data_IF_135459677522
#
_entry.id   IF_135459677522
#
_cell.length_a   1.000
_cell.length_b   1.000
_cell.length_c   1.000
_cell.angle_alpha   90.00
_cell.angle_beta   90.00
_cell.angle_gamma   90.00
#
_symmetry.space_group_name_H-M   'P 1'
#
loop_
_entity.id
_entity.type
_entity.pdbx_description
1 polymer ?
#
# COMPACT_ATOMS: atom_id res chain seq x y z
N UNK A 1 -9.12 -37.95 26.51
CA UNK A 1 -9.23 -39.52 27.34
C UNK A 1 -7.99 -39.54 27.95
N UNK A 2 -8.00 -41.03 28.79
CA UNK A 2 -6.88 -40.94 29.38
C UNK A 2 -5.71 -42.19 28.84
N UNK A 3 -4.78 -41.48 28.91
CA UNK A 3 -3.86 -43.60 29.31
C UNK A 3 -1.73 -42.71 29.64
N UNK A 4 -1.63 -43.81 30.94
CA UNK A 4 -0.30 -43.56 31.22
C UNK A 4 0.53 -43.88 30.65
N UNK A 5 2.08 -44.13 30.94
CA UNK A 5 2.58 -44.84 31.12
C UNK A 5 3.32 -44.55 32.46
N UNK A 6 3.48 -45.97 32.85
CA UNK A 6 4.31 -46.56 34.48
C UNK A 6 5.48 -46.72 34.43
N UNK A 7 6.13 -46.99 35.47
CA UNK A 7 7.51 -48.06 36.00
C UNK A 7 8.71 -47.38 35.72
N UNK A 8 9.25 -47.36 37.45
CA UNK A 8 10.49 -47.77 37.68
C UNK A 8 11.61 -46.50 37.37
N UNK A 9 12.12 -45.47 37.97
CA UNK A 9 13.55 -46.00 39.12
C UNK A 9 13.28 -45.45 40.30
N UNK A 10 13.24 -46.24 41.53
CA UNK A 10 13.40 -46.06 42.89
C UNK A 10 14.84 -45.76 43.21
N UNK A 11 15.20 -44.72 43.54
CA UNK A 11 16.70 -44.47 44.01
C UNK A 11 16.38 -44.47 46.04
N UNK A 12 15.98 -45.14 46.36
CA UNK A 12 15.70 -44.91 48.08
C UNK A 12 17.47 -45.14 48.49
N UNK A 13 18.03 -43.91 48.94
CA UNK A 13 18.96 -44.09 50.08
C UNK A 13 18.34 -43.30 51.73
N UNK A 14 17.45 -43.88 51.75
CA UNK A 14 17.00 -43.65 53.45
C UNK A 14 17.79 -44.74 54.21
N UNK A 15 18.64 -44.38 54.46
CA UNK A 15 19.89 -45.79 55.45
C UNK A 15 18.67 -45.88 56.75
N UNK A 16 19.08 -46.95 56.62
CA UNK A 16 18.24 -47.97 57.49
C UNK A 16 18.99 -47.91 59.16
N UNK A 17 17.67 -48.12 59.92
CA UNK A 17 18.10 -47.60 61.39
C UNK A 17 18.00 -49.12 62.10
N UNK A 18 18.80 -49.93 61.57
CA UNK A 18 18.66 -51.45 62.18
C UNK A 18 20.98 -51.31 62.15
N UNK A 19 20.89 -51.23 63.36
CA UNK A 19 22.83 -51.22 63.52
C UNK A 19 22.82 -52.12 64.97
N UNK A 20 22.66 -52.93 65.58
CA UNK A 20 22.80 -53.71 66.44
C UNK A 20 23.48 -52.77 68.01
N UNK A 21 22.15 -52.67 69.05
CA UNK A 21 23.23 -52.42 70.67
C UNK A 21 23.25 -54.46 71.01
N UNK A 22 25.00 -54.37 70.75
CA UNK A 22 25.48 -54.78 71.28
C UNK A 22 25.67 -55.04 72.74
N UNK A 23 25.08 -55.91 73.46
CA UNK A 23 25.03 -55.89 75.30
C UNK A 23 25.77 -56.09 75.34
N UNK A 24 27.11 -54.93 75.61
CA UNK A 24 28.20 -54.90 76.32
C UNK A 24 27.96 -55.47 78.12
N UNK A 25 28.34 -56.62 78.35
CA UNK A 25 28.12 -56.98 79.63
C UNK A 25 29.16 -55.93 80.70
N UNK A 26 29.04 -55.78 81.53
CA UNK A 26 29.28 -54.89 82.92
C UNK A 26 30.00 -56.35 83.40
N UNK A 27 31.20 -56.58 83.89
CA UNK A 27 31.49 -57.54 84.70
C UNK A 27 30.67 -57.49 85.61
N UNK A 28 29.97 -58.48 86.64
CA UNK A 28 29.93 -57.75 87.74
C UNK A 28 31.19 -57.78 88.59
N UNK A 29 31.44 -56.94 89.61
CA UNK A 29 31.91 -57.51 90.66
C UNK A 29 31.55 -58.95 90.76
N UNK A 30 32.61 -59.68 90.56
CA UNK A 30 32.02 -61.40 91.43
C UNK A 30 32.22 -60.65 92.82
N UNK A 31 31.02 -61.04 94.00
CA UNK A 31 31.26 -60.90 94.91
C UNK A 31 31.37 -62.63 95.53
N UNK A 32 32.65 -62.57 95.34
CA UNK A 32 33.91 -63.65 95.14
C UNK A 32 33.66 -63.98 97.32
N UNK A 33 32.65 -64.14 97.68
CA UNK A 33 32.42 -64.64 99.22
C UNK A 33 33.35 -65.97 98.68
N UNK A 34 34.79 -65.94 98.64
CA UNK A 34 36.07 -66.73 99.20
C UNK A 34 36.01 -66.90 100.23
N UNK A 35 34.95 -67.89 100.47
CA UNK A 35 34.98 -69.06 101.87
C UNK A 35 36.68 -69.01 102.68
N UNK A 36 37.06 -68.15 103.32
CA UNK A 36 37.83 -68.36 104.76
C UNK A 36 37.64 -69.14 105.20
N UNK A 37 37.37 -70.67 104.48
CA UNK A 37 37.64 -72.03 105.36
C UNK A 37 39.02 -72.08 106.43
N UNK A 38 38.85 -71.23 106.87
CA UNK A 38 39.65 -71.75 108.46
C UNK A 38 40.19 -73.45 108.42
N UNK A 39 41.15 -73.41 107.80
CA UNK A 39 42.48 -74.38 108.04
C UNK A 39 43.09 -73.93 109.37
N UNK A 40 42.14 -73.86 109.77
CA UNK A 40 42.64 -74.23 111.36
C UNK A 40 43.01 -75.85 112.01
N UNK A 41 43.90 -76.15 110.98
CA UNK A 41 44.29 -77.31 111.36
C UNK A 41 45.18 -77.09 112.59
N UNK A 42 45.84 -77.43 113.82
CA UNK A 42 46.72 -77.30 114.75
C UNK A 42 47.91 -77.88 114.22
N UNK A 43 49.31 -76.99 114.53
CA UNK A 43 50.45 -77.77 114.57
C UNK A 43 50.98 -76.39 115.37
N UNK A 44 51.76 -76.59 116.12
CA UNK A 44 53.03 -75.33 116.83
C UNK A 44 53.88 -75.88 116.21
N UNK A 45 53.68 -75.51 114.53
CA UNK A 45 54.79 -75.42 113.88
C UNK A 45 55.51 -74.42 113.15
N UNK A 46 56.97 -73.92 113.08
CA UNK A 46 57.50 -72.52 112.51
C UNK A 46 57.04 -72.30 111.07
N UNK A 47 56.68 -73.46 110.21
CA UNK A 47 56.39 -72.89 109.14
C UNK A 47 54.60 -72.47 108.61
N UNK A 48 54.11 -72.62 109.51
CA UNK A 48 52.52 -72.26 108.92
C UNK A 48 52.22 -70.71 109.01
N UNK A 49 53.50 -70.15 109.88
CA UNK A 49 53.38 -68.29 110.84
C UNK A 49 54.57 -68.17 109.26
N UNK A 50 55.35 -68.28 109.34
CA UNK A 50 55.86 -68.09 108.30
C UNK A 50 55.60 -67.99 106.52
N UNK A 51 55.03 -69.10 106.42
CA UNK A 51 53.77 -68.95 104.92
C UNK A 51 52.88 -68.05 105.08
N UNK A 52 52.00 -67.51 106.17
CA UNK A 52 51.47 -66.50 106.08
C UNK A 52 52.44 -65.04 106.56
N UNK A 53 53.58 -64.65 106.74
CA UNK A 53 54.52 -64.09 106.41
C UNK A 53 55.01 -63.47 105.28
N UNK A 54 54.86 -64.69 104.55
CA UNK A 54 55.61 -64.40 103.11
C UNK A 54 54.43 -64.29 102.08
N UNK A 55 52.93 -64.64 102.07
CA UNK A 55 51.78 -64.06 101.49
C UNK A 55 51.77 -62.55 101.49
N UNK A 56 51.84 -62.39 103.51
CA UNK A 56 51.87 -60.94 103.61
C UNK A 56 52.85 -59.70 103.02
N UNK A 57 54.40 -60.17 102.96
CA UNK A 57 55.04 -59.84 102.01
C UNK A 57 54.86 -59.62 100.59
N UNK A 58 54.66 -60.91 99.69
CA UNK A 58 54.16 -60.57 98.64
C UNK A 58 53.39 -59.70 98.14
N UNK A 59 52.42 -59.74 99.07
CA UNK A 59 51.14 -58.96 98.59
C UNK A 59 51.94 -57.18 99.23
N UNK A 60 52.34 -56.85 100.35
CA UNK A 60 52.81 -56.05 100.36
C UNK A 60 53.91 -55.01 99.28
N UNK A 61 54.74 -56.10 98.71
CA UNK A 61 55.13 -55.94 97.82
C UNK A 61 54.70 -55.07 96.25
N UNK A 62 53.53 -56.29 96.33
CA UNK A 62 52.84 -56.10 94.93
C UNK A 62 51.88 -54.91 95.36
N UNK A 63 51.38 -54.90 96.41
CA UNK A 63 50.84 -53.37 96.28
C UNK A 63 52.23 -51.76 96.65
N UNK A 64 53.24 -52.01 97.03
CA UNK A 64 54.28 -51.30 96.87
C UNK A 64 54.62 -50.58 95.09
N UNK A 65 54.31 -51.99 94.26
CA UNK A 65 54.53 -52.02 93.09
C UNK A 65 53.32 -51.14 92.44
N UNK A 66 52.48 -52.26 92.37
CA UNK A 66 51.05 -50.89 92.65
C UNK A 66 51.05 -49.35 92.28
N UNK A 67 50.97 -49.46 93.94
CA UNK A 67 51.59 -47.66 94.29
C UNK A 67 52.39 -47.02 93.46
N UNK A 68 53.77 -47.58 93.20
CA UNK A 68 54.67 -46.81 92.28
C UNK A 68 54.04 -47.04 90.78
N UNK A 69 53.41 -47.46 89.89
CA UNK A 69 52.60 -47.49 88.42
C UNK A 69 51.43 -46.72 88.58
N UNK A 70 51.08 -46.23 90.12
CA UNK A 70 49.73 -45.04 90.46
C UNK A 70 49.99 -44.03 90.61
N UNK A 71 51.19 -43.46 90.58
CA UNK A 71 52.26 -42.53 91.41
C UNK A 71 52.93 -41.86 90.28
N UNK A 72 53.28 -42.90 89.04
CA UNK A 72 53.72 -42.22 88.05
C UNK A 72 52.25 -41.97 86.83
N UNK A 73 51.43 -43.30 87.10
CA UNK A 73 50.42 -42.28 86.05
C UNK A 73 49.77 -40.90 86.47
N UNK A 74 49.59 -41.18 88.11
CA UNK A 74 49.65 -39.55 88.44
C UNK A 74 50.49 -38.38 87.98
N UNK A 75 51.73 -38.47 87.98
CA UNK A 75 52.46 -37.41 87.48
C UNK A 75 52.37 -37.40 85.34
N UNK A 76 52.07 -38.57 85.47
CA UNK A 76 52.08 -38.68 83.53
C UNK A 76 50.56 -37.55 83.27
N UNK A 77 49.02 -38.00 84.07
CA UNK A 77 48.06 -36.99 83.90
C UNK A 77 48.63 -35.34 84.68
N UNK A 78 49.42 -35.12 85.46
CA UNK A 78 49.74 -33.45 85.53
C UNK A 78 50.54 -33.13 84.82
N UNK A 79 51.73 -33.81 84.21
CA UNK A 79 52.34 -33.51 82.80
C UNK A 79 51.53 -33.21 81.70
N UNK A 80 50.72 -34.08 81.63
CA UNK A 80 49.49 -33.95 80.63
C UNK A 80 48.54 -33.15 80.76
N UNK A 81 47.78 -32.49 81.82
CA UNK A 81 46.93 -31.06 82.41
C UNK A 81 47.82 -29.89 82.11
N UNK A 82 49.45 -30.11 82.66
CA UNK A 82 50.14 -28.89 82.53
C UNK A 82 50.50 -28.16 81.09
N UNK A 83 50.22 -29.47 80.08
CA UNK A 83 50.39 -29.53 78.62
C UNK A 83 49.08 -28.64 77.88
N UNK A 84 48.08 -28.77 78.63
CA UNK A 84 46.97 -28.61 78.77
C UNK A 84 46.51 -27.35 78.80
N UNK A 85 46.72 -26.90 79.79
CA UNK A 85 47.22 -25.77 80.36
C UNK A 85 48.29 -24.55 79.48
N UNK A 86 49.10 -25.34 79.25
CA UNK A 86 49.50 -24.48 78.63
C UNK A 86 49.67 -24.11 77.13
N UNK A 87 49.09 -25.10 76.45
CA UNK A 87 48.46 -25.32 74.81
C UNK A 87 47.21 -23.86 75.06
N UNK A 88 46.56 -23.25 75.99
CA UNK A 88 45.55 -22.51 75.51
C UNK A 88 45.57 -21.43 76.60
N UNK A 89 46.97 -21.14 77.72
CA UNK A 89 46.99 -19.81 78.19
C UNK A 89 47.36 -18.40 77.70
N UNK A 90 47.77 -19.01 76.37
CA UNK A 90 47.63 -17.53 75.52
C UNK A 90 46.73 -17.34 74.54
N UNK A 91 45.26 -17.87 74.44
CA UNK A 91 44.50 -17.79 73.69
C UNK A 91 43.19 -16.92 73.77
N UNK A 92 42.84 -16.23 72.55
CA UNK A 92 42.10 -15.37 72.64
C UNK A 92 40.64 -15.18 73.75
N UNK A 93 40.38 -16.25 73.57
CA UNK A 93 38.63 -16.91 74.11
C UNK A 93 38.84 -16.86 75.72
N UNK A 94 39.78 -17.12 76.41
CA UNK A 94 40.48 -16.90 78.03
C UNK A 94 41.35 -15.65 78.35
N UNK A 95 40.18 -14.91 79.47
CA UNK A 95 40.75 -13.77 80.13
C UNK A 95 42.14 -13.78 80.69
N UNK A 96 42.96 -13.10 80.82
CA UNK A 96 44.37 -13.28 80.76
C UNK A 96 44.35 -13.05 82.53
N UNK A 97 45.46 -14.21 82.57
CA UNK A 97 45.79 -14.39 84.42
C UNK A 97 45.12 -15.14 84.68
N UNK A 98 43.84 -15.67 84.09
CA UNK A 98 42.87 -17.00 84.33
C UNK A 98 43.11 -18.11 83.81
N UNK A 99 42.91 -19.35 84.98
CA UNK A 99 42.95 -20.94 84.15
C UNK A 99 42.21 -21.22 83.37
N UNK A 100 42.67 -21.91 81.82
CA UNK A 100 41.20 -22.57 80.96
C UNK A 100 40.37 -23.17 82.24
N UNK A 101 39.17 -23.08 81.98
CA UNK A 101 38.18 -23.97 82.36
C UNK A 101 37.56 -24.56 81.28
N UNK A 102 37.83 -26.11 81.82
CA UNK A 102 36.67 -27.00 80.41
C UNK A 102 35.84 -26.66 80.12
N UNK A 103 34.87 -26.36 80.29
CA UNK A 103 33.65 -25.95 80.24
C UNK A 103 33.80 -24.53 79.02
N UNK A 104 34.55 -23.77 78.94
CA UNK A 104 35.16 -22.78 78.06
C UNK A 104 35.46 -22.85 77.15
N UNK A 105 36.53 -23.65 77.32
CA UNK A 105 37.02 -24.51 76.48
C UNK A 105 36.63 -25.07 75.29
N UNK A 106 35.44 -26.16 75.68
CA UNK A 106 34.35 -26.61 74.89
C UNK A 106 33.97 -26.03 74.18
N UNK A 107 33.40 -25.15 74.94
CA UNK A 107 32.25 -24.19 74.50
C UNK A 107 33.03 -23.17 72.80
N UNK A 108 34.43 -22.86 73.41
CA UNK A 108 35.47 -22.38 72.30
C UNK A 108 35.45 -23.13 71.53
N UNK A 109 35.84 -23.88 71.13
CA UNK A 109 36.13 -25.60 70.20
C UNK A 109 34.95 -26.09 69.14
N UNK A 110 33.89 -25.70 69.90
CA UNK A 110 32.25 -25.72 69.53
C UNK A 110 32.17 -24.72 68.64
N UNK A 111 32.59 -23.44 69.18
CA UNK A 111 32.32 -22.64 68.54
C UNK A 111 33.00 -22.23 67.11
N UNK A 112 34.46 -22.72 67.23
CA UNK A 112 35.02 -23.21 66.25
C UNK A 112 34.89 -23.41 64.74
N UNK A 113 34.23 -25.05 65.41
CA UNK A 113 33.74 -26.03 64.54
C UNK A 113 33.44 -25.64 63.52
N UNK A 114 31.97 -24.68 64.12
CA UNK A 114 30.40 -24.24 63.81
C UNK A 114 30.76 -23.38 62.99
N UNK A 115 31.90 -22.54 62.82
CA UNK A 115 32.43 -21.27 62.48
C UNK A 115 33.37 -22.04 60.89
N UNK A 116 33.76 -23.43 61.19
CA UNK A 116 34.73 -23.97 60.24
C UNK A 116 33.73 -24.54 59.18
N UNK A 117 32.58 -24.86 59.58
CA UNK A 117 31.30 -25.72 59.07
C UNK A 117 30.92 -24.19 58.16
N UNK A 118 30.41 -23.60 58.40
CA UNK A 118 29.70 -21.84 57.93
C UNK A 118 31.18 -21.92 56.77
N UNK A 119 32.22 -21.91 57.64
CA UNK A 119 33.30 -21.10 56.14
C UNK A 119 33.19 -22.41 54.55
N UNK A 120 33.33 -23.96 55.69
CA UNK A 120 33.19 -24.71 54.06
C UNK A 120 32.05 -25.01 53.20
N UNK A 121 31.08 -24.42 54.23
CA UNK A 121 29.50 -24.69 53.06
C UNK A 121 29.92 -23.07 52.01
N UNK A 122 30.30 -21.88 52.62
CA UNK A 122 30.20 -21.07 51.94
C UNK A 122 31.38 -21.02 50.48
N UNK A 123 32.51 -21.47 50.86
CA UNK A 123 33.40 -22.03 50.12
C UNK A 123 33.32 -23.13 48.97
N UNK A 124 32.29 -23.99 49.38
CA UNK A 124 31.83 -24.63 48.57
C UNK A 124 30.63 -24.04 47.56
N UNK A 125 29.69 -23.19 48.32
CA UNK A 125 28.56 -22.08 47.25
C UNK A 125 29.55 -21.30 46.82
N UNK A 126 30.58 -20.87 46.92
CA UNK A 126 32.06 -20.25 46.08
C UNK A 126 32.11 -20.82 44.83
N UNK A 127 32.69 -21.78 45.16
CA UNK A 127 33.54 -23.09 43.98
C UNK A 127 32.23 -23.47 42.88
N UNK A 128 30.92 -23.55 43.65
CA UNK A 128 29.82 -23.78 42.25
C UNK A 128 29.95 -22.86 41.94
N UNK A 129 29.50 -21.40 42.01
CA UNK A 129 29.08 -20.48 41.55
C UNK A 129 30.79 -20.41 40.23
N UNK A 130 31.30 -20.36 40.95
CA UNK A 130 32.71 -20.42 39.91
C UNK A 130 33.15 -20.94 38.85
N UNK A 131 32.45 -22.62 39.39
CA UNK A 131 32.87 -23.53 37.73
C UNK A 131 31.97 -23.30 36.96
N UNK A 132 29.95 -22.55 37.43
CA UNK A 132 28.73 -22.09 36.66
C UNK A 132 29.33 -20.49 35.79
N UNK A 133 29.60 -20.34 35.93
CA UNK A 133 30.81 -18.98 35.72
C UNK A 133 32.23 -19.39 34.70
N UNK A 134 32.60 -20.40 34.75
CA UNK A 134 33.60 -20.73 33.89
C UNK A 134 32.94 -21.88 32.81
N UNK A 135 31.65 -22.50 33.16
CA UNK A 135 30.74 -23.07 31.62
C UNK A 135 30.28 -21.72 30.99
N UNK A 136 29.55 -20.59 31.97
CA UNK A 136 29.38 -19.99 31.03
C UNK A 136 29.79 -18.53 30.25
N UNK A 137 31.44 -18.64 30.65
CA UNK A 137 32.25 -18.17 29.96
C UNK A 137 32.74 -18.88 28.36
N UNK A 138 33.13 -20.00 28.64
CA UNK A 138 33.25 -21.09 27.66
C UNK A 138 32.50 -20.86 26.64
N UNK A 139 31.17 -20.78 26.86
CA UNK A 139 30.08 -20.77 26.15
C UNK A 139 29.68 -19.66 25.82
N UNK A 140 30.01 -18.56 26.16
CA UNK A 140 29.70 -17.47 25.72
C UNK A 140 31.20 -16.43 24.21
N UNK A 141 32.51 -17.56 24.62
CA UNK A 141 33.66 -17.61 23.98
C UNK A 141 33.35 -18.67 22.49
N UNK A 142 32.50 -19.44 22.55
CA UNK A 142 31.86 -20.38 21.36
C UNK A 142 30.86 -19.16 20.48
N UNK A 143 30.25 -18.76 21.30
CA UNK A 143 28.83 -18.07 20.74
C UNK A 143 29.84 -16.86 19.64
N UNK A 144 30.72 -16.38 20.50
CA UNK A 144 31.13 -15.29 19.78
C UNK A 144 32.51 -16.00 18.49
N UNK A 145 33.26 -16.89 18.73
CA UNK A 145 33.62 -17.35 17.67
C UNK A 145 32.68 -18.20 16.46
N UNK A 146 31.50 -18.71 16.76
CA UNK A 146 30.69 -18.83 16.11
C UNK A 146 30.06 -17.79 15.41
N UNK A 147 29.97 -16.57 15.59
CA UNK A 147 29.32 -14.93 15.10
C UNK A 147 30.31 -15.05 14.61
N UNK A 148 31.92 -15.21 14.69
CA UNK A 148 33.03 -14.39 14.10
C UNK A 148 32.91 -15.13 12.89
N UNK A 149 33.02 -16.32 12.68
CA UNK A 149 32.61 -17.12 11.48
C UNK A 149 31.70 -16.91 10.61
N UNK A 150 30.47 -17.01 10.60
CA UNK A 150 29.22 -16.56 10.46
C UNK A 150 29.15 -14.48 9.84
N UNK A 151 30.54 -14.13 10.28
CA UNK A 151 30.55 -12.34 9.88
C UNK A 151 31.44 -12.95 8.89
N UNK A 152 32.43 -13.65 8.98
CA UNK A 152 33.56 -13.83 7.89
C UNK A 152 32.80 -14.40 6.49
N UNK A 153 31.91 -15.01 7.26
CA UNK A 153 31.18 -15.99 5.32
C UNK A 153 30.71 -14.68 5.22
N UNK A 154 29.66 -14.33 6.10
CA UNK A 154 28.25 -12.70 5.44
C UNK A 154 29.34 -11.83 4.61
N UNK A 155 30.79 -11.52 4.68
CA UNK A 155 31.73 -10.67 4.46
C UNK A 155 32.39 -11.58 3.37
N UNK A 156 32.68 -12.55 2.97
CA UNK A 156 32.56 -13.77 2.23
C UNK A 156 32.03 -13.70 0.92
N UNK A 157 30.41 -13.64 1.12
CA UNK A 157 29.30 -13.85 0.12
C UNK A 157 29.57 -12.28 -0.63
N UNK A 158 29.35 -10.86 0.27
CA UNK A 158 29.30 -9.73 0.26
C UNK A 158 30.58 -9.09 -0.12
N UNK A 159 31.63 -9.82 -0.26
CA UNK A 159 32.82 -9.87 -1.18
C UNK A 159 32.12 -10.58 -2.62
N UNK A 160 32.37 -9.38 -3.57
CA UNK A 160 31.13 -9.81 -4.11
C UNK A 160 31.22 -11.32 -5.04
N UNK A 161 30.23 -11.61 -5.98
CA UNK A 161 30.11 -12.74 -7.02
C UNK A 161 30.54 -11.43 -8.15
N UNK A 162 30.79 -10.47 -8.01
CA UNK A 162 31.27 -9.38 -9.06
C UNK A 162 32.33 -9.72 -10.03
N UNK A 163 33.29 -10.68 -9.75
CA UNK A 163 34.65 -11.15 -10.82
C UNK A 163 33.81 -11.82 -12.04
N UNK A 164 32.44 -12.21 -11.78
CA UNK A 164 31.75 -12.11 -13.34
C UNK A 164 31.15 -11.28 -13.29
N UNK A 165 30.27 -10.72 -12.86
CA UNK A 165 29.38 -9.41 -13.18
C UNK A 165 30.10 -8.32 -12.86
N UNK A 166 31.37 -8.09 -12.93
CA UNK A 166 32.03 -6.63 -13.49
C UNK A 166 33.23 -7.16 -14.70
N UNK A 167 33.39 -8.30 -14.87
CA UNK A 167 33.47 -8.76 -16.06
C UNK A 167 32.57 -8.40 -17.23
N UNK A 168 31.30 -9.26 -17.13
CA UNK A 168 30.15 -8.73 -18.13
C UNK A 168 29.63 -6.59 -18.02
N UNK A 169 29.95 -6.68 -16.93
CA UNK A 169 30.12 -4.91 -17.27
C UNK A 169 31.63 -3.91 -17.61
N UNK A 170 32.32 -4.44 -17.89
CA UNK A 170 33.55 -4.36 -18.91
C UNK A 170 33.76 -5.17 -19.95
N UNK A 171 32.78 -5.70 -20.10
CA UNK A 171 32.40 -6.57 -21.44
C UNK A 171 32.07 -5.17 -22.70
N UNK A 172 33.04 -5.18 -24.03
CA UNK A 172 32.50 -4.43 -24.84
C UNK A 172 31.45 -4.40 -25.72
N UNK A 173 31.35 -5.58 -25.46
CA UNK A 173 30.16 -6.47 -26.29
C UNK A 173 28.58 -6.04 -25.91
N UNK A 174 28.78 -6.09 -24.15
CA UNK A 174 27.78 -6.14 -23.16
C UNK A 174 27.45 -4.76 -23.28
N UNK A 175 28.65 -3.58 -23.33
CA UNK A 175 28.41 -2.26 -23.12
C UNK A 175 27.47 -1.77 -24.46
N UNK A 176 27.98 -2.42 -26.24
CA UNK A 176 27.28 -2.22 -27.13
C UNK A 176 25.98 -2.79 -27.07
N UNK A 177 25.42 -3.86 -26.71
CA UNK A 177 23.89 -4.22 -26.54
C UNK A 177 23.35 -3.22 -25.64
N UNK A 178 23.91 -2.64 -24.39
CA UNK A 178 23.55 -1.93 -23.52
C UNK A 178 23.48 -0.28 -24.00
N UNK A 179 24.31 -0.04 -24.76
CA UNK A 179 23.75 1.20 -25.25
C UNK A 179 22.83 1.62 -26.69
N UNK A 180 23.01 0.26 -27.48
CA UNK A 180 22.09 0.03 -28.61
C UNK A 180 20.67 -0.14 -28.06
N UNK A 181 20.39 -1.06 -26.53
CA UNK A 181 19.08 -1.42 -26.44
C UNK A 181 18.20 0.36 -25.27
N UNK A 182 19.31 0.87 -24.99
CA UNK A 182 19.53 2.53 -24.26
C UNK A 182 18.56 3.24 -25.44
N UNK A 183 19.67 3.76 -26.33
CA UNK A 183 19.25 4.10 -27.50
C UNK A 183 17.54 3.83 -27.92
N UNK A 184 17.36 2.57 -28.44
CA UNK A 184 16.34 1.79 -28.80
C UNK A 184 14.93 2.31 -27.72
N UNK A 185 15.28 2.55 -26.68
CA UNK A 185 14.11 2.90 -25.51
C UNK A 185 14.06 4.55 -25.89
N UNK A 186 15.10 5.20 -25.86
CA UNK A 186 15.08 6.53 -26.23
C UNK A 186 14.08 7.24 -27.68
N UNK A 187 14.09 6.34 -28.37
CA UNK A 187 13.76 6.07 -29.70
C UNK A 187 12.13 6.03 -29.48
N UNK A 188 12.11 4.79 -28.51
CA UNK A 188 10.31 4.61 -28.42
C UNK A 188 9.61 5.48 -27.64
N UNK A 189 10.56 6.30 -26.55
CA UNK A 189 9.83 7.39 -25.39
C UNK A 189 9.94 8.81 -26.17
N UNK A 190 10.51 9.36 -27.16
CA UNK A 190 10.26 10.09 -28.45
C UNK A 190 9.18 9.48 -28.91
N UNK A 191 8.92 8.44 -29.61
CA UNK A 191 7.64 8.14 -30.61
C UNK A 191 6.19 8.00 -29.68
N UNK A 192 6.86 7.57 -28.40
CA UNK A 192 5.40 8.11 -27.42
C UNK A 192 5.05 9.26 -27.61
N UNK A 193 5.58 10.39 -27.21
CA UNK A 193 5.84 11.48 -26.85
C UNK A 193 5.26 12.05 -28.21
N UNK A 194 6.09 11.72 -29.45
CA UNK A 194 5.27 12.21 -31.13
C UNK A 194 4.03 11.80 -30.80
N UNK A 195 3.45 10.74 -30.80
CA UNK A 195 2.10 9.41 -31.01
C UNK A 195 1.06 10.78 -29.66
N UNK A 196 1.41 11.01 -28.44
CA UNK A 196 0.99 11.65 -27.59
C UNK A 196 0.13 13.14 -27.93
N UNK A 197 1.26 13.90 -29.11
CA UNK A 197 1.09 15.26 -29.15
C UNK A 197 0.57 15.17 -30.67
N UNK A 198 0.07 14.17 -31.36
CA UNK A 198 -0.40 13.87 -32.28
C UNK A 198 -1.88 13.50 -31.66
N UNK A 199 -1.83 12.92 -31.06
CA UNK A 199 -3.28 12.47 -30.19
C UNK A 199 -4.00 13.95 -29.40
N UNK A 200 -3.16 14.71 -29.02
CA UNK A 200 -3.58 15.82 -28.47
C UNK A 200 -4.30 16.92 -29.61
N UNK A 201 -3.43 16.89 -30.46
CA UNK A 201 -3.46 17.58 -31.50
C UNK A 201 -4.56 17.24 -32.45
N UNK A 202 -4.95 16.01 -32.71
CA UNK A 202 -6.46 15.23 -33.25
C UNK A 202 -7.46 15.08 -32.34
N UNK A 203 -7.31 15.33 -31.26
CA UNK A 203 -8.26 15.69 -29.91
C UNK A 203 -8.98 16.66 -30.33
N UNK A 204 -9.42 17.03 -31.09
CA UNK A 204 -10.19 18.27 -31.16
C UNK A 204 -11.06 18.85 -30.12
N UNK A 205 -10.39 19.84 -29.46
CA UNK A 205 -11.08 20.47 -28.52
C UNK A 205 -11.54 22.18 -28.47
N UNK A 206 -12.74 22.19 -28.66
CA UNK A 206 -13.64 23.35 -28.60
C UNK A 206 -12.59 24.42 -27.40
N UNK A 207 -11.72 24.60 -26.79
CA UNK A 207 -11.02 25.16 -26.16
C UNK A 207 -9.32 25.64 -26.51
N UNK A 208 -9.14 24.24 -27.42
CA UNK A 208 -7.94 24.54 -27.71
C UNK A 208 -7.84 26.08 -28.62
N UNK A 209 -6.18 26.45 -29.28
CA UNK A 209 -5.97 27.62 -30.06
C UNK A 209 -6.60 27.08 -31.47
N UNK A 210 -6.03 25.83 -32.11
CA UNK A 210 -6.91 25.68 -33.10
C UNK A 210 -8.18 24.90 -33.02
N UNK A 211 -8.78 24.42 -32.45
CA UNK A 211 -10.12 24.56 -32.42
C UNK A 211 -10.91 25.85 -32.43
N UNK A 212 -10.33 27.07 -31.50
CA UNK A 212 -11.52 28.33 -31.66
C UNK A 212 -10.57 28.34 -32.90
N UNK A 213 -9.72 28.33 -33.43
CA UNK A 213 -9.67 28.85 -34.87
C UNK A 213 -10.35 28.05 -36.01
N UNK A 214 -10.63 27.10 -35.72
CA UNK A 214 -11.41 26.09 -36.70
C UNK A 214 -12.87 26.80 -36.41
N UNK A 215 -13.24 26.80 -35.17
CA UNK A 215 -14.81 27.25 -35.06
C UNK A 215 -14.91 28.58 -35.59
N UNK A 216 -14.37 29.42 -35.24
CA UNK A 216 -14.60 30.75 -36.16
C UNK A 216 -14.72 30.71 -37.20
N UNK A 217 -13.91 29.86 -38.01
CA UNK A 217 -13.92 30.34 -39.47
C UNK A 217 -15.12 29.59 -39.85
N UNK A 218 -15.46 27.95 -39.08
CA UNK A 218 -16.80 28.01 -39.55
C UNK A 218 -18.10 28.34 -39.34
N UNK A 219 -17.69 29.55 -38.32
CA UNK A 219 -18.43 30.78 -37.88
C UNK A 219 -18.98 31.57 -39.57
N UNK A 220 -17.69 32.38 -39.91
CA UNK A 220 -17.54 32.51 -40.74
C UNK A 220 -17.60 32.56 -42.29
N UNK A 221 -17.74 31.29 -42.54
CA UNK A 221 -18.45 30.25 -43.78
C UNK A 221 -19.76 30.11 -43.44
N UNK A 222 -20.41 29.55 -41.98
CA UNK A 222 -21.86 30.29 -42.26
C UNK A 222 -22.30 31.48 -42.64
N UNK A 223 -21.65 32.66 -42.23
CA UNK A 223 -22.54 33.97 -42.12
C UNK A 223 -21.91 34.15 -43.48
N UNK A 224 -21.08 33.83 -44.51
CA UNK A 224 -20.72 33.97 -45.54
C UNK A 224 -22.05 33.94 -46.45
N UNK A 225 -22.18 32.21 -46.21
CA UNK A 225 -23.28 31.28 -46.76
C UNK A 225 -24.76 31.48 -46.72
N UNK A 226 -24.51 32.38 -45.53
CA UNK A 226 -26.05 33.31 -45.12
C UNK A 226 -26.47 34.63 -46.12
N UNK A 227 -25.25 35.02 -45.90
CA UNK A 227 -24.98 36.19 -46.92
C UNK A 227 -25.48 36.00 -48.10
N UNK A 228 -24.78 34.83 -48.91
CA UNK A 228 -25.06 34.75 -50.05
C UNK A 228 -26.42 34.55 -50.56
N UNK A 229 -26.91 33.20 -49.45
CA UNK A 229 -28.11 33.22 -49.77
C UNK A 229 -29.59 34.40 -49.62
N UNK A 230 -29.03 35.35 -48.58
CA UNK A 230 -29.52 36.57 -48.59
C UNK A 230 -29.54 37.39 -50.08
N UNK A 231 -28.24 37.43 -50.53
CA UNK A 231 -28.13 38.25 -51.97
C UNK A 231 -28.72 37.72 -52.98
N UNK A 232 -28.68 36.28 -53.15
CA UNK A 232 -29.52 35.47 -54.05
C UNK A 232 -30.94 35.62 -53.84
N UNK A 233 -31.48 35.89 -52.13
CA UNK A 233 -32.97 35.89 -52.23
C UNK A 233 -33.09 37.70 -52.88
N UNK A 234 -32.40 38.28 -52.36
CA UNK A 234 -32.87 40.10 -52.55
C UNK A 234 -32.49 40.31 -54.07
N UNK A 235 -31.51 39.93 -55.01
CA UNK A 235 -31.44 39.76 -56.01
C UNK A 235 -32.27 39.65 -57.19
N UNK A 236 -32.97 38.37 -56.49
CA UNK A 236 -34.24 38.03 -57.32
C UNK A 236 -35.31 38.45 -57.29
N UNK A 237 -35.24 38.96 -55.89
CA UNK A 237 -36.73 40.03 -54.99
C UNK A 237 -36.83 41.46 -56.00
N UNK A 238 -35.38 41.66 -56.70
CA UNK A 238 -35.36 42.75 -57.12
C UNK A 238 -35.39 43.18 -58.65
N UNK A 239 -35.03 41.99 -58.83
CA UNK A 239 -35.27 41.70 -60.52
C UNK A 239 -36.63 41.36 -60.51
N UNK A 240 -37.67 40.69 -59.47
CA UNK A 240 -38.57 40.70 -59.97
C UNK A 240 -39.11 42.26 -59.82
N UNK A 241 -39.37 42.75 -59.06
CA UNK A 241 -39.57 44.09 -58.14
C UNK A 241 -39.27 44.98 -59.66
N UNK A 242 -38.09 44.90 -60.56
CA UNK A 242 -38.14 46.12 -61.34
C UNK A 242 -38.89 45.57 -62.76
N UNK A 243 -39.47 44.48 -62.71
CA UNK A 243 -39.95 43.37 -63.94
C UNK A 243 -41.49 44.09 -63.79
N UNK A 244 -42.53 43.90 -62.17
CA UNK A 244 -43.25 44.38 -62.11
C UNK A 244 -43.33 46.06 -62.33
N UNK A 245 -42.40 46.62 -61.99
CA UNK A 245 -42.66 47.98 -62.55
C UNK A 245 -42.64 48.63 -63.40
N UNK A 246 -41.86 47.70 -64.44
CA UNK A 246 -41.78 47.59 -66.25
C UNK A 246 -43.85 47.32 -66.75
N UNK A 247 -43.81 46.40 -66.17
CA UNK A 247 -45.31 46.37 -66.63
C UNK A 247 -46.14 46.86 -66.32
N UNK A 248 -45.93 47.34 -64.77
CA UNK A 248 -47.28 48.81 -64.28
C UNK A 248 -47.06 49.69 -65.49
N UNK A 249 -46.14 49.99 -65.76
CA UNK A 249 -45.60 51.65 -66.81
C UNK A 249 -46.13 51.18 -68.02
N UNK A 250 -46.10 49.70 -68.51
CA UNK A 250 -46.94 49.32 -70.00
C UNK A 250 -48.34 49.16 -69.77
N UNK A 251 -48.63 48.90 -68.82
CA UNK A 251 -50.29 48.77 -68.07
C UNK A 251 -51.00 50.28 -68.55
N UNK A 252 -50.10 51.48 -67.68
CA UNK A 252 -50.59 52.64 -67.93
C UNK A 252 -50.41 53.38 -69.11
N UNK A 253 -49.16 53.19 -69.92
CA UNK A 253 -49.50 53.29 -72.03
C UNK A 253 -50.35 52.75 -72.18
N UNK A 254 -50.48 50.78 -72.28
CA UNK A 254 -51.94 50.73 -73.13
C UNK A 254 -52.75 51.24 -72.22
N UNK A 255 -53.18 51.62 -71.18
CA UNK A 255 -54.27 52.06 -70.53
C UNK A 255 -54.63 53.60 -71.39
N UNK A 256 -53.44 54.27 -71.58
CA UNK A 256 -53.18 55.98 -72.10
C UNK A 256 -53.95 55.80 -73.80
N UNK A 257 -53.60 54.77 -74.28
CA UNK A 257 -53.26 54.96 -75.63
C UNK A 257 -55.13 54.31 -76.38
N UNK A 258 -55.13 53.51 -75.32
CA UNK A 258 -56.98 52.99 -75.16
C UNK A 258 -57.96 54.10 -75.25
N UNK A 259 -57.39 54.66 -74.29
CA UNK A 259 -58.32 56.49 -74.03
C UNK A 259 -57.97 57.70 -75.13
N UNK A 260 -56.96 57.37 -75.49
CA UNK A 260 -56.53 58.32 -76.75
C UNK A 260 -57.43 57.64 -78.21
N UNK A 261 -57.27 56.32 -78.66
CA UNK A 261 -58.51 55.84 -79.32
C UNK A 261 -60.10 56.07 -79.11
N UNK A 262 -60.27 55.93 -77.95
CA UNK A 262 -61.76 56.07 -77.50
C UNK A 262 -62.24 57.79 -77.99
N UNK A 263 -61.05 58.92 -77.73
CA UNK A 263 -61.49 60.11 -77.53
C UNK A 263 -60.94 60.58 -79.12
N UNK A 264 -60.54 59.63 -79.83
CA UNK A 264 -60.23 59.63 -81.43
C UNK A 264 -61.59 59.14 -82.12
N UNK A 265 -62.27 58.05 -81.37
CA UNK A 265 -63.59 57.34 -81.88
C UNK A 265 -64.80 58.92 -81.93
N UNK A 266 -64.71 58.75 -80.59
CA UNK A 266 -65.67 60.30 -80.34
C UNK A 266 -65.63 61.27 -81.07
N UNK A 267 -64.27 61.66 -81.70
CA UNK A 267 -64.31 63.24 -82.71
C UNK A 267 -64.83 62.55 -83.92
N UNK A 268 -64.53 60.88 -84.28
CA UNK A 268 -64.81 60.50 -85.49
C UNK A 268 -66.12 60.32 -85.51
N UNK A 269 -67.56 59.93 -84.58
CA UNK A 269 -68.44 59.72 -84.57
C UNK A 269 -69.01 61.09 -84.30
N UNK A 270 -68.72 62.31 -84.07
CA UNK A 270 -69.46 63.46 -84.26
C UNK A 270 -69.15 63.60 -85.26
N UNK A 271 -67.94 63.62 -86.72
CA UNK A 271 -67.81 64.24 -87.76
C UNK A 271 -68.61 63.43 -88.76
N UNK A 272 -68.82 62.04 -88.54
CA UNK A 272 -70.03 61.38 -89.17
C UNK A 272 -71.18 62.07 -88.80
N UNK A 273 -71.50 62.35 -87.56
CA UNK A 273 -73.04 62.94 -87.48
C UNK A 273 -73.00 64.37 -87.93
N UNK A 274 -71.86 65.05 -87.64
CA UNK A 274 -72.29 66.43 -88.92
C UNK A 274 -72.60 66.19 -90.48
N UNK A 275 -71.47 65.23 -90.93
CA UNK A 275 -71.39 64.80 -92.24
C UNK A 275 -73.36 64.11 -92.70
N UNK A 276 -73.63 63.54 -91.56
CA UNK A 276 -74.96 63.35 -91.95
C UNK A 276 -75.68 63.79 -92.05
N UNK A 277 -76.11 64.91 -91.03
CA UNK A 277 -76.75 65.62 -91.00
C UNK A 277 -76.95 66.66 -92.23
N UNK A 278 -75.48 67.28 -92.40
CA UNK A 278 -75.44 67.54 -94.00
C UNK A 278 -75.95 67.50 -95.06
N UNK A 279 -75.85 65.84 -94.94
CA UNK A 279 -76.27 64.91 -96.27
C UNK A 279 -77.72 65.34 -95.84
N UNK A 280 -78.19 65.24 -95.00
CA UNK A 280 -79.91 65.46 -94.42
C UNK A 280 -80.23 66.53 -94.91
N UNK A 281 -79.61 67.99 -94.89
CA UNK A 281 -79.79 68.88 -95.26
C UNK A 281 -80.10 69.13 -96.63
N UNK A 282 -78.83 68.75 -97.30
CA UNK A 282 -78.93 68.66 -98.80
C UNK A 282 -79.92 67.77 -99.65
N UNK A 283 -80.32 66.44 -99.03
CA UNK A 283 -81.34 65.89 -99.45
C UNK A 283 -82.85 67.05 -99.30
N UNK A 284 -83.12 66.94 -98.21
CA UNK A 284 -84.07 68.18 -98.29
C UNK A 284 -83.77 69.41 -98.98
N UNK A 285 -83.28 70.19 -99.40
CA UNK A 285 -82.66 70.97 -100.34
C UNK A 285 -83.14 70.36 -101.67
N UNK A 286 -82.65 69.39 -102.03
CA UNK A 286 -82.95 68.78 -103.38
C UNK A 286 -84.46 68.46 -103.43
N UNK A 287 -85.37 67.86 -102.44
CA UNK A 287 -86.87 67.44 -102.47
C UNK A 287 -87.62 68.63 -102.29
N UNK A 288 -86.99 70.27 -101.61
CA UNK A 288 -87.75 71.18 -102.11
C UNK A 288 -87.60 71.81 -103.43
N UNK A 289 -86.54 71.59 -103.90
CA UNK A 289 -86.06 71.55 -105.26
C UNK A 289 -86.45 71.02 -106.52
N UNK A 290 -87.03 69.47 -105.71
CA UNK A 290 -87.55 68.50 -107.09
C UNK A 290 -89.02 68.72 -107.32
N UNK A 291 -89.79 69.71 -105.45
CA UNK A 291 -90.92 69.88 -105.79
C UNK A 291 -91.21 71.38 -106.33
N UNK A 292 -89.98 71.67 -106.61
CA UNK A 292 -90.25 73.31 -107.59
C UNK A 292 -89.68 73.28 -108.64
N UNK A 293 -89.25 72.38 -108.97
CA UNK A 293 -88.59 71.65 -110.42
C UNK A 293 -90.29 70.77 -111.12
N UNK A 294 -91.03 70.29 -110.27
CA UNK A 294 -91.94 69.68 -110.65
C UNK A 294 -93.04 70.57 -110.73
N UNK A 295 -93.48 71.33 -109.91
CA UNK A 295 -94.20 72.76 -110.29
C UNK A 295 -93.76 73.51 -111.79
N UNK A 296 -92.43 74.05 -111.90
CA UNK A 296 -91.77 74.11 -113.43
C UNK A 296 -92.23 73.64 -114.79
N UNK A 297 -91.85 72.35 -113.97
CA UNK A 297 -92.25 71.41 -115.24
C UNK A 297 -93.38 70.36 -115.64
N UNK A 298 -94.65 70.52 -114.69
CA UNK A 298 -96.22 70.92 -114.67
C UNK A 298 -96.23 71.99 -116.06
N UNK A 299 -95.51 72.82 -115.59
CA UNK A 299 -95.19 74.37 -116.43
C UNK A 299 -94.62 74.37 -117.78
N UNK A 300 -93.75 73.41 -117.74
CA UNK A 300 -93.62 72.54 -119.56
C UNK A 300 -92.26 71.69 -119.64
N UNK A 301 -93.03 70.47 -120.12
CA UNK A 301 -92.20 69.63 -121.17
C UNK A 301 -91.33 69.98 -122.32
N UNK A 302 -90.15 69.12 -123.29
CA UNK A 302 -90.32 67.71 -123.09
C UNK A 302 -88.94 67.20 -122.84
N UNK A 303 -88.68 65.97 -122.77
CA UNK A 303 -87.80 65.10 -123.62
C UNK A 303 -86.46 65.16 -124.00
N UNK A 304 -85.20 64.11 -124.00
CA UNK A 304 -85.14 62.70 -123.86
C UNK A 304 -84.28 61.93 -124.32
N UNK A 305 -84.07 60.73 -123.69
CA UNK A 305 -82.63 60.03 -123.92
C UNK A 305 -81.21 60.27 -123.33
N UNK A 306 -80.42 59.22 -123.31
CA UNK A 306 -79.92 57.68 -123.01
C UNK A 306 -78.79 57.14 -122.73
N UNK A 307 -78.09 56.39 -121.97
CA UNK A 307 -78.21 54.54 -122.01
C UNK A 307 -77.15 54.47 -123.05
N UNK A 308 -76.14 53.57 -122.86
CA UNK A 308 -75.99 52.40 -122.13
C UNK A 308 -74.54 52.13 -122.71
N UNK A 309 -73.10 51.12 -122.34
CA UNK A 309 -73.35 49.53 -121.02
C UNK A 309 -71.81 49.26 -121.33
N UNK A 310 -71.66 48.84 -120.40
CA UNK A 310 -71.31 48.26 -119.06
C UNK A 310 -70.48 46.52 -118.92
N UNK A 311 -69.60 46.41 -117.91
CA UNK A 311 -68.55 45.54 -117.36
C UNK A 311 -67.47 45.04 -118.35
N UNK A 312 -66.45 43.81 -118.04
CA UNK A 312 -67.18 42.83 -117.21
C UNK A 312 -65.15 43.19 -116.46
N UNK A 313 -64.63 42.29 -115.40
CA UNK A 313 -64.81 41.21 -113.98
C UNK A 313 -64.37 39.82 -115.02
N UNK A 314 -63.95 39.07 -113.77
CA UNK A 314 -63.24 39.07 -112.37
C UNK A 314 -62.17 38.03 -111.99
N UNK A 315 -62.12 37.90 -110.89
CA UNK A 315 -61.72 36.69 -109.84
C UNK A 315 -59.71 36.46 -109.91
N UNK A 316 -59.17 35.94 -108.94
CA UNK A 316 -59.80 35.29 -107.37
C UNK A 316 -59.25 34.67 -106.81
N UNK A 317 -58.83 34.98 -105.57
CA UNK A 317 -58.54 34.07 -104.30
C UNK A 317 -56.46 33.81 -104.19
N UNK A 318 -56.06 33.28 -103.03
CA UNK A 318 -56.30 33.53 -101.79
C UNK A 318 -55.52 32.31 -101.24
N UNK A 319 -55.17 31.68 -100.11
CA UNK A 319 -55.36 32.00 -98.52
C UNK A 319 -53.96 31.86 -98.26
N UNK A 320 -54.00 32.39 -96.95
CA UNK A 320 -52.65 32.22 -95.88
C UNK A 320 -52.88 30.80 -95.76
N UNK A 321 -51.36 30.94 -94.65
CA UNK A 321 -50.78 31.62 -93.57
C UNK A 321 -49.32 31.37 -93.20
N UNK A 322 -48.61 31.96 -92.17
CA UNK A 322 -47.50 31.57 -92.14
C UNK A 322 -46.82 32.61 -90.81
N UNK A 323 -46.86 31.49 -89.61
CA UNK A 323 -45.49 31.76 -88.75
C UNK A 323 -45.91 30.98 -87.33
N UNK A 324 -44.92 30.90 -85.87
CA UNK A 324 -43.61 30.78 -86.19
C UNK A 324 -43.35 31.09 -84.39
N UNK A 325 -42.42 30.27 -84.02
CA UNK A 325 -41.94 30.47 -82.43
C UNK A 325 -43.01 30.46 -81.31
#
# INVERSE_FOLDING_TARGET
>A
MASSPNLDDDDDFGGDYAGNITRNKRPRPLDDDEDFKEHVEEEHAPGAATGIVLILRDSLKKSEEDCKVYQDKCKQAEDELEKWRSAFQNESFIPAGTCPEPGIVVIAVQNLRSSEESLKEQLEKARKKEAAFIVNFAKREQEITELKAAVRDLKSQLKPPSLKARRLLLDPAIHEEFTRLKSAAEEKDKKIKELEENLAAVNFTTQSRMGKLLMAKCRTLQEENDEIGMMASEGKIHELGMKLKLQKNQNLELRRQIQELLDYMEMLEEGVGKSNELVNTMKKQLEDKDIEAKKMTEGKKPKSGGKEDKKTSEGGNNVDASKAN
#
